data_IF_977425753626
#
_entry.id   IF_977425753626
#
_cell.length_a   1.000
_cell.length_b   1.000
_cell.length_c   1.000
_cell.angle_alpha   90.00
_cell.angle_beta   90.00
_cell.angle_gamma   90.00
#
_symmetry.space_group_name_H-M   'P 1'
#
loop_
_entity.id
_entity.type
_entity.pdbx_description
1 polymer ?
#
# COMPACT_ATOMS: atom_id res chain seq x y z
N UNK A 1 -19.52 13.97 -2.53
CA UNK A 1 -18.38 14.66 -2.11
C UNK A 1 -18.09 15.13 -1.06
N UNK A 2 -17.25 14.72 -0.40
CA UNK A 2 -17.36 15.60 1.36
C UNK A 2 -16.18 16.83 0.23
N UNK A 3 -16.76 17.87 0.88
CA UNK A 3 -15.98 19.46 0.70
C UNK A 3 -14.77 19.46 1.51
N UNK A 4 -13.33 19.21 0.70
CA UNK A 4 -12.47 19.17 1.29
C UNK A 4 -12.15 20.37 2.00
N UNK A 5 -11.75 20.17 3.32
CA UNK A 5 -11.02 21.22 4.08
C UNK A 5 -9.88 21.56 3.02
N UNK A 6 -9.82 23.12 3.45
CA UNK A 6 -8.52 23.63 2.94
C UNK A 6 -7.51 23.31 4.21
N UNK A 7 -6.60 22.35 3.64
CA UNK A 7 -5.34 21.45 4.56
C UNK A 7 -4.01 22.39 4.11
N UNK A 8 -3.88 23.61 3.48
CA UNK A 8 -2.83 24.18 3.00
C UNK A 8 -2.03 23.81 1.45
N UNK A 9 -2.76 22.55 0.93
CA UNK A 9 -2.09 22.19 -0.33
C UNK A 9 -3.13 23.08 -1.30
N UNK A 10 -1.73 23.80 -2.46
CA UNK A 10 -2.12 24.32 -3.34
C UNK A 10 -2.85 23.28 -4.67
N UNK A 11 -2.39 21.95 -4.46
CA UNK A 11 -2.33 21.07 -5.29
C UNK A 11 -2.99 19.73 -4.70
N UNK A 12 -3.86 18.58 -5.48
CA UNK A 12 -3.83 17.53 -4.40
C UNK A 12 -4.86 16.47 -5.98
N UNK A 13 -4.34 15.63 -5.95
CA UNK A 13 -4.62 14.25 -6.49
C UNK A 13 -5.26 13.62 -5.38
N UNK A 14 -6.47 13.18 -5.62
CA UNK A 14 -6.62 11.89 -4.59
C UNK A 14 -7.37 10.19 -4.96
N UNK A 15 -6.82 9.50 -4.41
CA UNK A 15 -7.66 7.97 -4.78
C UNK A 15 -8.06 7.38 -3.60
N UNK A 16 -8.89 6.30 -3.40
CA UNK A 16 -9.17 5.80 -2.45
C UNK A 16 -8.67 3.83 -3.10
N UNK A 17 -9.30 2.96 -2.08
CA UNK A 17 -9.19 1.79 -1.94
C UNK A 17 -9.79 1.51 -3.55
N UNK A 18 -9.08 0.16 -3.96
CA UNK A 18 -9.32 0.70 -5.27
C UNK A 18 -10.81 -0.51 -5.54
N UNK A 19 -11.76 -0.09 -5.10
CA UNK A 19 -13.12 -0.47 -5.40
C UNK A 19 -14.22 0.70 -5.84
N UNK A 20 -14.98 0.28 -6.56
CA UNK A 20 -16.31 1.59 -6.98
C UNK A 20 -17.17 1.94 -6.52
N UNK A 21 -17.01 1.16 -5.11
CA UNK A 21 -18.17 1.22 -4.30
C UNK A 21 -18.60 2.29 -3.28
N UNK A 22 -17.41 3.17 -3.50
CA UNK A 22 -17.19 4.55 -1.97
C UNK A 22 -18.10 5.33 -2.79
N UNK A 23 -18.97 5.85 -1.71
CA UNK A 23 -19.72 6.83 -2.16
C UNK A 23 -19.30 8.35 -2.71
N UNK A 24 -18.27 8.55 -2.80
CA UNK A 24 -17.75 9.91 -3.73
C UNK A 24 -18.13 9.79 -4.90
N UNK A 25 -17.46 8.70 -5.79
CA UNK A 25 -18.15 8.77 -7.06
C UNK A 25 -16.25 8.84 -7.89
N UNK A 26 -16.30 8.77 -9.14
CA UNK A 26 -14.97 8.73 -9.44
C UNK A 26 -13.40 9.62 -9.10
N UNK A 27 -12.99 8.95 -8.49
CA UNK A 27 -11.27 9.59 -8.00
C UNK A 27 -10.38 10.31 -9.08
N UNK A 28 -9.49 10.98 -8.86
CA UNK A 28 -8.75 11.18 -9.88
C UNK A 28 -7.60 10.11 -10.40
N UNK A 29 -7.82 8.97 -9.48
CA UNK A 29 -6.93 7.61 -10.57
C UNK A 29 -7.50 6.72 -11.54
N UNK A 30 -8.88 6.92 -11.29
CA UNK A 30 -9.97 6.07 -12.03
C UNK A 30 -9.85 7.43 -13.35
N UNK A 31 -9.77 8.65 -13.18
CA UNK A 31 -9.94 9.63 -14.06
C UNK A 31 -8.73 9.60 -15.08
N UNK A 32 -7.53 9.28 -14.21
CA UNK A 32 -6.30 8.92 -14.87
C UNK A 32 -6.09 7.39 -15.96
N UNK A 33 -6.92 6.60 -15.30
CA UNK A 33 -7.20 5.28 -16.16
C UNK A 33 -7.81 5.45 -17.69
N UNK A 34 -9.10 6.28 -16.99
CA UNK A 34 -9.91 6.85 -18.14
C UNK A 34 -8.97 7.43 -19.17
N UNK A 35 -8.16 8.69 -19.19
CA UNK A 35 -7.31 8.62 -19.78
C UNK A 35 -6.54 8.42 -20.57
N UNK A 36 -5.79 7.32 -20.25
CA UNK A 36 -5.00 5.96 -20.84
C UNK A 36 -5.94 5.28 -22.04
N UNK A 37 -7.23 5.51 -21.67
CA UNK A 37 -8.09 4.34 -22.30
C UNK A 37 -8.97 3.09 -21.89
N UNK A 38 -8.55 3.05 -20.27
CA UNK A 38 -8.99 2.59 -19.24
C UNK A 38 -10.16 2.19 -18.69
N UNK A 39 -10.83 1.06 -18.48
CA UNK A 39 -11.74 1.30 -17.28
C UNK A 39 -11.36 0.62 -15.89
N UNK A 40 -11.78 1.01 -14.77
CA UNK A 40 -11.25 0.60 -13.71
C UNK A 40 -12.00 -1.35 -13.44
N UNK A 41 -12.86 -1.18 -14.32
CA UNK A 41 -13.08 -3.14 -14.17
C UNK A 41 -12.25 -3.68 -15.00
N UNK A 42 -11.57 -3.29 -16.25
CA UNK A 42 -10.54 -3.55 -17.24
C UNK A 42 -9.39 -4.33 -16.25
N UNK A 43 -9.08 -3.11 -15.15
CA UNK A 43 -8.07 -3.09 -14.74
C UNK A 43 -7.65 -4.19 -13.42
N UNK A 44 -8.76 -4.46 -12.71
CA UNK A 44 -9.25 -4.91 -11.68
C UNK A 44 -10.35 -5.82 -11.92
N UNK A 45 -10.59 -6.25 -12.76
CA UNK A 45 -11.41 -7.46 -13.62
C UNK A 45 -12.90 -7.52 -12.28
N UNK A 46 -13.94 -6.47 -12.16
CA UNK A 46 -14.93 -6.67 -11.52
C UNK A 46 -14.69 -7.13 -10.29
N UNK A 47 -13.73 -7.81 -9.62
CA UNK A 47 -13.65 -8.57 -9.04
C UNK A 47 -13.56 -8.00 -7.09
N UNK A 48 -13.22 -6.89 -7.36
CA UNK A 48 -13.69 -5.94 -5.96
C UNK A 48 -14.82 -6.11 -5.85
N UNK A 49 -15.29 -6.84 -4.91
CA UNK A 49 -16.55 -6.67 -4.22
C UNK A 49 -16.48 -6.05 -3.30
N UNK A 50 -17.62 -4.76 -3.01
CA UNK A 50 -17.91 -3.89 -2.23
C UNK A 50 -17.48 -3.79 -0.79
N UNK A 51 -16.49 -3.20 -0.38
CA UNK A 51 -16.38 -3.05 1.81
C UNK A 51 -17.41 -2.91 1.94
N UNK A 52 -19.03 -2.72 1.39
CA UNK A 52 -19.93 -2.07 1.78
C UNK A 52 -21.18 -2.77 2.45
N UNK A 53 -20.92 -4.15 2.06
CA UNK A 53 -21.66 -5.30 2.74
C UNK A 53 -21.22 -5.65 4.19
N UNK A 54 -21.76 -4.95 5.32
CA UNK A 54 -21.52 -5.61 6.85
C UNK A 54 -22.52 -6.51 7.12
N UNK A 55 -22.15 -7.54 7.70
CA UNK A 55 -20.65 -8.14 7.60
C UNK A 55 -20.23 -8.57 6.45
N UNK A 56 -18.50 -7.66 6.14
CA UNK A 56 -18.46 -8.13 5.12
C UNK A 56 -17.93 -9.46 4.97
N UNK A 57 -18.16 -10.30 3.70
CA UNK A 57 -18.13 -11.11 2.91
C UNK A 57 -16.75 -11.82 2.91
N UNK A 58 -16.15 -12.59 3.49
CA UNK A 58 -14.54 -12.81 3.24
C UNK A 58 -14.00 -12.65 2.16
N UNK A 59 -13.14 -11.61 1.81
CA UNK A 59 -12.63 -11.35 0.81
C UNK A 59 -11.78 -12.64 0.12
N UNK A 60 -12.30 -12.96 -1.31
CA UNK A 60 -11.29 -13.68 -1.94
C UNK A 60 -10.08 -13.35 -2.15
N UNK A 61 -9.76 -11.96 -2.02
CA UNK A 61 -8.38 -11.16 -2.61
C UNK A 61 -7.56 -11.67 -1.40
N UNK A 62 -8.09 -12.02 0.21
CA UNK A 62 -6.99 -12.54 0.94
C UNK A 62 -6.22 -13.92 1.21
N UNK A 63 -6.52 -14.31 -0.15
CA UNK A 63 -6.43 -15.99 -0.26
C UNK A 63 -5.17 -15.96 -1.38
N UNK A 64 -4.17 -14.87 -1.38
CA UNK A 64 -3.52 -15.48 -2.66
C UNK A 64 -3.41 -15.48 -4.19
N UNK A 65 -4.86 -15.17 -4.44
CA UNK A 65 -5.28 -15.61 -6.03
C UNK A 65 -5.72 -14.09 -6.50
N UNK A 66 -4.78 -13.27 -6.03
CA UNK A 66 -5.47 -12.36 -6.20
C UNK A 66 -5.15 -11.91 -8.44
N UNK A 67 -5.60 -11.37 -9.13
CA UNK A 67 -5.30 -11.18 -9.99
C UNK A 67 -4.34 -9.58 -10.20
N UNK A 68 -3.19 -9.59 -10.13
CA UNK A 68 -2.48 -8.70 -10.28
C UNK A 68 -2.95 -7.38 -10.68
N UNK A 69 -2.62 -6.64 -10.93
CA UNK A 69 -2.75 -5.13 -11.55
C UNK A 69 -1.35 -4.79 -12.47
N UNK A 70 -1.65 -4.68 -13.72
CA UNK A 70 0.09 -4.30 -14.29
C UNK A 70 0.46 -2.84 -14.04
N UNK A 71 1.96 -3.19 -13.87
CA UNK A 71 2.47 -1.83 -13.14
C UNK A 71 2.55 -0.78 -13.64
N UNK A 72 2.70 -0.40 -14.72
CA UNK A 72 2.07 0.80 -15.63
C UNK A 72 0.94 1.31 -15.43
N UNK A 73 -0.32 0.24 -14.77
CA UNK A 73 -1.54 1.09 -14.57
C UNK A 73 -1.75 1.04 -13.32
N UNK A 74 -0.88 0.73 -12.43
CA UNK A 74 -0.53 0.82 -10.63
C UNK A 74 -1.05 2.03 -10.13
N UNK A 75 -1.65 1.96 -9.02
CA UNK A 75 -2.24 2.91 -8.31
C UNK A 75 -0.82 3.84 -7.74
N UNK A 76 0.52 2.97 -7.36
CA UNK A 76 1.53 3.68 -7.07
C UNK A 76 2.47 4.14 -7.90
N UNK A 77 2.20 3.59 -8.76
CA UNK A 77 2.94 4.33 -10.39
C UNK A 77 2.34 5.42 -10.55
N UNK A 78 0.77 5.91 -10.44
CA UNK A 78 0.04 6.58 -10.61
C UNK A 78 0.28 7.66 -9.93
N UNK A 79 0.91 7.35 -8.04
CA UNK A 79 1.23 8.58 -7.57
C UNK A 79 2.35 9.17 -7.57
N UNK A 80 3.52 8.26 -8.00
CA UNK A 80 4.77 8.96 -8.36
C UNK A 80 5.06 9.65 -10.04
N UNK A 81 4.04 9.31 -11.12
CA UNK A 81 3.61 9.77 -11.92
C UNK A 81 3.07 11.60 -11.95
N UNK A 82 1.99 11.86 -10.79
CA UNK A 82 1.88 13.20 -10.58
C UNK A 82 2.77 13.31 -9.83
N UNK A 83 3.65 13.25 -8.93
CA UNK A 83 4.60 13.73 -8.27
C UNK A 83 5.80 14.40 -9.35
N UNK A 84 6.28 13.40 -10.13
CA UNK A 84 6.82 14.18 -11.37
C UNK A 84 6.54 15.07 -11.74
N UNK A 85 4.94 15.02 -12.30
CA UNK A 85 4.22 15.83 -13.43
C UNK A 85 4.35 17.58 -12.28
N UNK A 86 3.92 16.81 -11.50
CA UNK A 86 4.20 18.27 -10.39
C UNK A 86 5.44 19.14 -10.23
N UNK A 87 6.21 18.32 -9.85
CA UNK A 87 7.63 19.06 -10.03
C UNK A 87 8.04 19.39 -11.28
N UNK A 88 7.82 18.74 -12.35
CA UNK A 88 8.00 19.22 -13.35
C UNK A 88 7.50 20.69 -13.88
N UNK A 89 5.74 21.17 -13.43
CA UNK A 89 5.48 22.48 -14.04
C UNK A 89 5.53 23.34 -12.82
N UNK A 90 6.55 23.06 -11.79
CA UNK A 90 6.90 24.07 -10.87
C UNK A 90 7.79 23.90 -10.90
N UNK A 91 9.12 23.41 -11.72
CA UNK A 91 10.59 23.69 -11.36
C UNK A 91 11.27 25.09 -11.92
N UNK A 92 10.92 25.50 -12.66
CA UNK A 92 11.00 26.72 -13.60
C UNK A 92 9.82 28.20 -12.70
N UNK A 93 9.36 27.89 -11.89
CA UNK A 93 8.67 28.80 -11.24
C UNK A 93 9.36 29.88 -9.81
N UNK A 94 10.84 29.35 -9.66
CA UNK A 94 11.51 29.91 -8.45
C UNK A 94 11.32 29.66 -6.95
N UNK A 95 10.47 28.90 -6.86
CA UNK A 95 9.80 28.92 -5.55
C UNK A 95 9.72 27.44 -5.10
N UNK A 96 10.21 27.40 -3.90
CA UNK A 96 10.13 25.75 -3.30
C UNK A 96 8.60 25.53 -3.15
N UNK A 97 8.70 23.73 -2.96
CA UNK A 97 7.97 23.45 -3.45
C UNK A 97 7.78 21.89 -1.90
N UNK A 98 6.79 21.89 -1.61
CA UNK A 98 6.62 20.79 -0.55
C UNK A 98 5.65 19.50 -1.22
N UNK A 99 6.12 17.89 -1.42
CA UNK A 99 4.76 17.22 -2.04
C UNK A 99 4.84 15.91 -0.46
N UNK A 100 3.50 15.72 -0.35
CA UNK A 100 3.30 14.32 0.18
C UNK A 100 2.65 13.39 -1.03
N UNK A 101 3.67 12.56 -1.01
CA UNK A 101 3.38 11.74 -1.64
C UNK A 101 2.61 10.05 -1.01
N UNK A 102 1.67 9.60 -0.66
CA UNK A 102 1.08 8.33 -0.16
C UNK A 102 0.60 7.41 -1.03
N UNK A 103 1.39 6.60 -1.54
CA UNK A 103 0.98 5.47 -2.05
C UNK A 103 -0.08 4.41 -1.06
N UNK A 104 -0.95 3.94 -1.58
CA UNK A 104 -1.90 3.35 -0.80
C UNK A 104 -1.29 1.54 -0.48
N UNK A 105 -0.38 1.43 -1.69
CA UNK A 105 0.08 0.02 -0.88
C UNK A 105 1.64 0.06 -0.14
N UNK A 106 1.40 -0.94 0.82
CA UNK A 106 1.41 -2.27 0.40
C UNK A 106 -0.12 -2.73 2.01
N UNK A 107 -1.45 -1.79 1.64
CA UNK A 107 -2.23 -1.68 1.96
C UNK A 107 -3.16 -2.84 1.26
N UNK A 108 -3.79 -3.98 2.14
CA UNK A 108 -4.76 -4.42 0.87
C UNK A 108 -5.81 -3.95 0.48
N UNK A 109 -6.03 -4.36 -0.62
CA UNK A 109 -6.12 -5.83 -0.91
C UNK A 109 -4.80 -5.78 -1.66
N UNK A 110 -4.14 -6.91 -1.62
CA UNK A 110 -2.74 -6.99 -1.98
C UNK A 110 -2.91 -7.57 -3.46
N UNK A 111 -2.54 -6.78 -4.40
CA UNK A 111 -2.69 -6.73 -5.96
C UNK A 111 -1.41 -6.63 -6.69
N UNK A 112 -0.40 -6.93 -6.14
CA UNK A 112 1.14 -6.69 -7.15
C UNK A 112 1.15 -7.29 -8.51
N UNK A 113 1.71 -6.56 -8.87
CA UNK A 113 1.52 -6.61 -10.76
C UNK A 113 2.61 -8.52 -10.81
N UNK A 114 1.75 -9.37 -11.50
CA UNK A 114 2.96 -10.35 -11.75
C UNK A 114 4.31 -10.55 -11.73
N UNK A 115 4.90 -9.48 -12.73
CA UNK A 115 6.45 -8.95 -12.82
C UNK A 115 6.84 -8.84 -11.57
N UNK A 116 6.35 -8.67 -10.65
CA UNK A 116 7.13 -8.59 -9.21
C UNK A 116 7.18 -9.41 -8.61
N UNK A 117 5.98 -10.29 -8.79
CA UNK A 117 5.61 -11.86 -7.34
C UNK A 117 6.47 -12.56 -8.19
N UNK A 118 7.31 -12.47 -9.31
CA UNK A 118 7.85 -13.31 -9.96
C UNK A 118 9.16 -13.14 -9.99
N UNK A 119 9.46 -11.93 -9.16
CA UNK A 119 11.16 -11.97 -8.55
C UNK A 119 11.34 -12.95 -7.36
N UNK A 120 10.11 -13.18 -6.42
CA UNK A 120 10.21 -13.46 -5.33
C UNK A 120 9.73 -15.18 -5.76
N UNK A 121 10.92 -16.01 -4.62
CA UNK A 121 10.56 -17.43 -4.85
C UNK A 121 9.77 -17.48 -3.39
N UNK A 122 8.67 -18.16 -3.58
CA UNK A 122 7.43 -18.36 -2.33
C UNK A 122 8.60 -19.59 -1.65
N UNK A 123 9.18 -19.76 -1.58
CA UNK A 123 10.19 -20.77 -0.40
C UNK A 123 11.07 -20.51 -0.12
N UNK A 124 11.26 -18.84 -0.44
CA UNK A 124 12.16 -17.64 0.50
C UNK A 124 11.52 -17.24 1.19
N UNK A 125 9.66 -17.22 1.23
CA UNK A 125 9.04 -16.27 2.01
C UNK A 125 9.42 -16.54 3.64
N UNK A 126 9.07 -16.02 4.68
CA UNK A 126 9.82 -16.24 6.06
C UNK A 126 7.78 -16.98 6.51
N UNK A 127 7.93 -17.42 7.14
CA UNK A 127 6.59 -17.89 7.95
C UNK A 127 6.22 -16.95 9.04
N UNK A 128 5.19 -16.41 9.42
CA UNK A 128 5.23 -15.72 10.57
C UNK A 128 5.46 -15.98 12.04
N UNK A 129 5.83 -15.13 12.54
CA UNK A 129 6.42 -15.63 14.16
C UNK A 129 4.99 -15.61 14.89
N UNK A 130 5.15 -17.02 14.98
CA UNK A 130 4.00 -17.57 15.82
C UNK A 130 3.97 -18.73 16.84
N UNK A 131 3.34 -18.88 17.81
CA UNK A 131 3.38 -19.62 19.01
C UNK A 131 2.51 -20.05 19.65
N UNK A 132 1.73 -21.54 19.71
CA UNK A 132 0.56 -22.13 19.78
C UNK A 132 0.52 -21.07 21.37
N UNK A 133 -0.40 -21.21 21.95
CA UNK A 133 -0.81 -20.54 23.24
C UNK A 133 -0.64 -19.47 23.55
N UNK A 134 0.19 -18.34 22.43
CA UNK A 134 0.56 -17.04 23.57
C UNK A 134 -0.26 -16.21 23.59
N UNK A 135 -1.41 -16.21 22.32
CA UNK A 135 -2.77 -15.50 23.07
C UNK A 135 -3.37 -15.89 24.39
N UNK A 136 -3.38 -16.56 24.96
CA UNK A 136 -3.96 -16.98 26.00
C UNK A 136 -4.03 -16.64 27.31
N UNK A 137 -3.20 -15.30 27.17
CA UNK A 137 -3.02 -14.16 27.79
C UNK A 137 -2.94 -13.15 27.45
N UNK A 138 -3.27 -12.96 26.57
CA UNK A 138 -3.56 -11.59 25.89
C UNK A 138 -5.18 -11.02 25.50
N UNK A 139 -5.08 -10.38 25.93
CA UNK A 139 -6.72 -9.18 25.73
C UNK A 139 -7.52 -9.94 24.49
N UNK A 140 -8.96 -10.14 25.07
CA UNK A 140 -9.87 -11.16 24.62
C UNK A 140 -10.13 -10.64 22.98
N UNK A 141 -9.53 -9.69 22.81
CA UNK A 141 -10.00 -8.85 21.49
C UNK A 141 -9.07 -9.44 20.18
N UNK A 142 -7.64 -9.92 20.87
CA UNK A 142 -6.34 -10.41 20.05
C UNK A 142 -6.96 -12.14 20.09
N UNK A 143 -7.52 -12.75 20.71
CA UNK A 143 -8.02 -13.81 20.40
C UNK A 143 -9.21 -13.86 19.56
N UNK A 144 -10.34 -13.34 19.49
CA UNK A 144 -11.38 -12.96 18.86
C UNK A 144 -10.63 -12.90 17.08
N UNK A 145 -9.84 -11.65 16.87
CA UNK A 145 -9.22 -11.64 15.95
C UNK A 145 -8.64 -12.51 15.41
N UNK A 146 -7.44 -13.42 15.99
CA UNK A 146 -7.28 -14.94 15.44
C UNK A 146 -7.91 -15.74 15.21
N UNK A 147 -9.28 -16.49 15.36
CA UNK A 147 -10.63 -16.78 15.58
C UNK A 147 -10.89 -16.35 14.20
N UNK A 148 -11.87 -14.95 14.18
CA UNK A 148 -12.57 -14.80 13.48
C UNK A 148 -11.85 -13.86 11.90
N UNK A 149 -10.83 -13.96 12.24
CA UNK A 149 -9.85 -12.98 11.24
C UNK A 149 -9.61 -11.60 11.38
N UNK A 150 -8.30 -10.73 11.48
CA UNK A 150 -8.49 -9.18 11.95
C UNK A 150 -9.84 -8.40 11.41
N UNK A 151 -9.62 -7.14 12.48
CA UNK A 151 -10.70 -5.96 11.94
C UNK A 151 -12.01 -6.51 11.95
N UNK A 152 -12.72 -7.06 12.78
CA UNK A 152 -13.99 -8.06 12.89
C UNK A 152 -14.65 -8.87 11.43
N UNK A 153 -13.77 -9.44 11.45
CA UNK A 153 -13.46 -10.67 10.06
C UNK A 153 -13.09 -10.27 8.93
N UNK A 154 -12.55 -8.65 8.84
CA UNK A 154 -12.18 -8.41 7.32
C UNK A 154 -10.82 -9.30 6.53
N UNK A 155 -10.34 -9.74 7.36
CA UNK A 155 -9.35 -11.07 7.10
C UNK A 155 -9.89 -12.63 7.14
N UNK A 156 -9.20 -13.35 6.35
CA UNK A 156 -8.62 -14.80 6.74
C UNK A 156 -8.83 -15.11 8.12
N UNK A 157 -9.12 -15.88 8.98
CA UNK A 157 -9.07 -16.40 10.07
C UNK A 157 -7.31 -17.18 10.15
N UNK A 158 -6.63 -16.99 11.24
CA UNK A 158 -5.23 -17.61 11.25
C UNK A 158 -4.97 -18.72 11.01
N UNK A 159 -5.83 -19.69 11.99
CA UNK A 159 -5.96 -21.20 11.74
C UNK A 159 -6.76 -21.89 10.80
N UNK A 160 -7.49 -21.08 9.84
CA UNK A 160 -7.74 -22.09 8.52
C UNK A 160 -6.60 -22.06 7.41
N UNK A 161 -5.47 -21.02 7.88
CA UNK A 161 -4.83 -20.51 6.34
C UNK A 161 -3.39 -21.78 6.50
N UNK A 162 -3.05 -22.17 5.34
CA UNK A 162 -2.11 -23.10 5.41
C UNK A 162 -0.68 -22.74 5.67
N UNK A 163 0.28 -23.01 5.23
CA UNK A 163 1.47 -22.26 5.19
C UNK A 163 2.01 -21.80 3.90
N UNK A 164 1.51 -22.53 2.58
CA UNK A 164 1.73 -22.24 1.48
C UNK A 164 0.55 -20.82 1.67
N UNK A 165 -0.63 -20.50 2.06
CA UNK A 165 -1.05 -19.53 2.05
C UNK A 165 -0.64 -18.31 2.57
N UNK A 166 0.06 -18.57 3.88
CA UNK A 166 0.82 -17.34 4.57
C UNK A 166 2.41 -16.91 4.10
N UNK A 167 3.18 -17.81 3.12
CA UNK A 167 4.49 -17.44 2.38
C UNK A 167 3.29 -16.82 1.24
N UNK A 168 2.82 -16.91 0.42
CA UNK A 168 2.00 -16.36 -0.75
C UNK A 168 1.31 -14.60 -0.40
N UNK A 169 1.24 -14.65 0.84
CA UNK A 169 0.72 -13.59 1.28
C UNK A 169 1.96 -12.47 1.36
N UNK A 170 3.08 -13.23 2.56
CA UNK A 170 4.22 -12.49 2.09
C UNK A 170 4.70 -12.24 0.99
N UNK A 171 4.61 -13.18 0.22
CA UNK A 171 5.32 -13.02 -1.54
C UNK A 171 4.89 -11.61 -2.04
N UNK A 172 3.12 -11.57 -1.94
CA UNK A 172 2.17 -10.12 -2.42
C UNK A 172 2.97 -9.13 -1.81
N UNK A 173 3.11 -9.10 -0.85
CA UNK A 173 2.99 -7.69 0.32
C UNK A 173 4.83 -7.30 0.17
N UNK A 174 5.55 -8.14 -0.34
CA UNK A 174 7.08 -8.08 -0.28
C UNK A 174 7.08 -7.30 -2.20
N UNK A 175 6.33 -8.16 -3.17
CA UNK A 175 6.04 -7.42 -4.61
C UNK A 175 5.12 -6.45 -4.37
N UNK A 176 4.67 -5.75 -3.62
CA UNK A 176 4.38 -4.62 -3.69
C UNK A 176 5.39 -3.38 -2.98
N UNK A 177 6.13 -4.11 -2.20
CA UNK A 177 7.49 -2.90 -1.71
C UNK A 177 8.29 -3.00 -2.97
N UNK A 178 8.44 -4.17 -3.58
CA UNK A 178 9.53 -4.17 -4.48
C UNK A 178 8.78 -2.80 -5.99
N UNK A 179 7.68 -3.21 -5.70
CA UNK A 179 6.82 -1.83 -6.80
C UNK A 179 7.58 -0.40 -6.23
N UNK A 180 7.09 -0.52 -4.94
CA UNK A 180 7.05 1.18 -4.13
C UNK A 180 8.58 1.69 -4.58
N UNK A 181 9.66 0.56 -3.94
CA UNK A 181 11.07 0.88 -4.43
C UNK A 181 11.41 1.28 -5.86
N UNK A 182 11.21 0.96 -7.14
CA UNK A 182 10.98 0.42 -8.41
C UNK A 182 10.48 2.33 -8.71
N UNK A 183 9.61 2.38 -7.99
CA UNK A 183 8.94 3.58 -8.29
C UNK A 183 9.43 4.81 -7.60
N UNK A 184 9.64 4.62 -6.47
CA UNK A 184 10.61 5.58 -5.83
C UNK A 184 11.57 5.55 -6.42
N UNK A 185 12.85 5.28 -6.74
CA UNK A 185 13.75 5.00 -7.24
C UNK A 185 13.71 5.81 -8.61
N UNK A 186 12.83 5.98 -9.76
CA UNK A 186 12.02 6.54 -10.30
C UNK A 186 11.85 7.84 -10.56
N UNK A 187 11.42 8.11 -9.38
CA UNK A 187 11.47 9.33 -8.73
C UNK A 187 13.03 10.39 -8.13
N UNK A 188 13.55 9.70 -7.62
CA UNK A 188 14.91 9.60 -7.52
C UNK A 188 15.90 10.11 -8.41
N UNK A 189 15.38 8.84 -9.86
CA UNK A 189 16.29 9.80 -10.88
C UNK A 189 16.06 10.85 -11.45
N UNK A 190 14.71 11.16 -12.08
CA UNK A 190 14.14 12.46 -12.36
C UNK A 190 14.95 13.23 -11.65
N UNK A 191 14.72 13.58 -10.06
CA UNK A 191 15.21 14.92 -9.30
C UNK A 191 17.08 15.15 -9.75
N UNK A 192 17.60 13.46 -9.84
CA UNK A 192 18.96 14.09 -10.39
C UNK A 192 19.11 14.39 -11.84
N UNK A 193 18.57 13.89 -12.65
CA UNK A 193 18.40 14.30 -13.57
C UNK A 193 17.86 15.70 -14.01
N UNK A 194 17.44 16.15 -13.45
CA UNK A 194 16.57 17.55 -13.34
C UNK A 194 17.42 18.31 -12.50
N UNK A 195 18.63 17.89 -11.70
CA UNK A 195 19.49 18.99 -11.14
C UNK A 195 18.70 19.23 -9.64
N UNK A 196 17.67 18.95 -9.13
CA UNK A 196 16.87 19.10 -8.12
C UNK A 196 17.63 18.34 -6.54
N UNK A 197 18.49 16.88 -7.29
CA UNK A 197 18.59 15.81 -5.90
C UNK A 197 19.14 16.94 -4.85
N UNK A 198 20.36 17.90 -5.02
CA UNK A 198 21.44 18.26 -4.00
C UNK A 198 20.56 19.04 -3.05
N UNK A 199 19.31 19.45 -3.04
CA UNK A 199 18.52 20.75 -2.49
C UNK A 199 16.71 20.58 -2.34
N UNK A 200 16.72 18.87 -2.34
CA UNK A 200 15.27 18.12 -1.86
C UNK A 200 15.86 17.28 -0.33
N UNK A 201 15.19 18.03 -0.02
CA UNK A 201 14.68 16.91 1.37
C UNK A 201 14.35 15.96 1.02
N UNK A 202 14.24 14.75 0.81
CA UNK A 202 13.32 13.51 0.74
C UNK A 202 13.51 12.27 1.90
N UNK A 203 12.32 12.80 2.76
CA UNK A 203 11.64 11.35 3.77
C UNK A 203 10.53 10.48 3.46
N UNK A 204 11.66 9.56 3.40
CA UNK A 204 10.69 8.25 3.09
C UNK A 204 10.13 7.66 4.50
N UNK A 205 8.87 7.47 4.63
CA UNK A 205 8.20 6.80 6.05
C UNK A 205 7.10 5.82 5.81
N UNK A 206 6.75 5.72 7.00
CA UNK A 206 5.12 4.48 6.71
C UNK A 206 4.11 5.24 7.88
N UNK A 207 3.23 5.05 7.89
CA UNK A 207 2.41 5.86 9.11
C UNK A 207 2.06 4.48 9.89
N UNK A 208 2.11 3.01 9.64
CA UNK A 208 2.07 1.77 10.48
C UNK A 208 2.95 1.05 9.85
N UNK A 209 2.62 -0.41 10.44
CA UNK A 209 3.44 -1.95 9.76
C UNK A 209 2.26 -2.50 9.59
N UNK A 210 2.60 -3.75 9.52
CA UNK A 210 1.40 -5.01 9.05
C UNK A 210 1.95 -5.92 9.91
N UNK A 211 0.78 -6.82 10.57
CA UNK A 211 0.94 -8.32 11.26
C UNK A 211 1.38 -9.14 10.33
N UNK A 212 0.99 -9.09 8.90
CA UNK A 212 1.19 -10.51 7.98
C UNK A 212 0.85 -11.67 9.11
N UNK A 213 0.26 -11.82 9.67
CA UNK A 213 0.16 -13.31 10.66
C UNK A 213 0.95 -13.44 11.95
N UNK A 214 1.95 -12.63 12.43
CA UNK A 214 2.12 -12.43 13.01
C UNK A 214 1.56 -12.22 14.82
N UNK A 215 2.16 -13.24 15.66
CA UNK A 215 1.46 -13.25 16.97
C UNK A 215 0.02 -13.79 16.29
N UNK A 216 -0.37 -14.78 14.84
CA UNK A 216 -1.52 -15.09 14.42
C UNK A 216 -2.61 -14.09 14.47
N UNK A 217 -2.24 -13.05 14.27
CA UNK A 217 -2.88 -11.69 13.51
C UNK A 217 -2.99 -11.21 12.45
N UNK A 218 -3.92 -10.81 11.42
CA UNK A 218 -3.72 -10.20 10.63
C UNK A 218 -3.99 -8.36 10.38
N UNK A 219 -3.41 -7.37 9.80
CA UNK A 219 -4.00 -5.98 9.51
C UNK A 219 -3.10 -5.71 10.81
N UNK A 220 -3.67 -4.24 10.61
CA UNK A 220 -3.66 -3.58 11.88
C UNK A 220 -4.71 -3.16 12.66
N UNK A 221 -4.76 -3.56 13.73
CA UNK A 221 -5.89 -3.50 15.01
C UNK A 221 -4.94 -2.84 16.47
N UNK A 222 -6.12 -2.94 17.46
CA UNK A 222 -5.75 -2.26 19.06
C UNK A 222 -4.45 -3.40 19.16
N UNK A 223 -3.11 -2.94 18.36
CA UNK A 223 -2.26 -3.65 19.29
C UNK A 223 -0.84 -2.87 19.19
N UNK A 224 0.05 -3.11 19.69
CA UNK A 224 1.10 -2.25 19.58
C UNK A 224 2.46 -3.22 20.02
N UNK A 225 2.67 -4.28 18.57
CA UNK A 225 3.90 -5.06 18.16
C UNK A 225 4.97 -4.08 17.40
N UNK A 226 6.04 -4.60 17.46
CA UNK A 226 7.00 -4.10 16.44
C UNK A 226 6.80 -3.84 15.01
N UNK A 227 5.78 -5.40 14.85
CA UNK A 227 5.65 -5.28 13.05
C UNK A 227 4.70 -4.32 12.20
N UNK A 228 4.12 -3.42 13.68
CA UNK A 228 3.11 -2.33 13.26
C UNK A 228 3.35 -1.18 13.96
N UNK A 229 4.84 -0.81 15.27
CA UNK A 229 5.11 0.30 15.53
C UNK A 229 6.03 0.42 15.21
N UNK A 230 7.24 -0.39 14.55
CA UNK A 230 8.81 -0.32 14.10
C UNK A 230 8.70 0.06 12.91
N UNK A 231 8.39 1.52 12.32
CA UNK A 231 8.28 2.06 11.01
C UNK A 231 9.43 2.36 10.01
N UNK A 232 9.84 2.16 8.88
CA UNK A 232 11.14 2.80 8.92
C UNK A 232 10.71 4.44 8.55
N UNK A 233 11.99 5.13 9.02
CA UNK A 233 12.14 6.61 8.71
C UNK A 233 13.23 6.61 8.54
N UNK A 234 13.83 7.03 6.68
CA UNK A 234 14.88 8.15 6.22
C UNK A 234 14.98 9.09 5.55
N UNK A 235 15.71 9.36 6.06
CA UNK A 235 15.91 11.33 5.70
C UNK A 235 17.24 10.99 4.89
N UNK A 236 17.03 12.51 3.35
CA UNK A 236 18.05 11.94 2.41
C UNK A 236 18.18 13.92 1.94
N UNK A 237 19.26 14.10 1.76
CA UNK A 237 19.29 15.50 1.23
C UNK A 237 21.08 15.58 1.05
N UNK A 238 21.56 15.49 0.14
CA UNK A 238 23.02 15.38 -0.02
C UNK A 238 24.00 16.77 0.47
N UNK A 239 23.15 18.03 -0.21
CA UNK A 239 23.40 19.44 0.68
C UNK A 239 23.44 19.46 2.28
N UNK A 240 22.20 18.67 2.96
CA UNK A 240 22.46 18.73 4.39
C UNK A 240 23.02 17.55 5.02
N UNK A 241 23.05 16.62 4.64
CA UNK A 241 23.76 15.30 5.40
C UNK A 241 25.02 14.81 4.62
N UNK A 242 25.60 14.83 5.26
CA UNK A 242 26.96 13.74 4.87
C UNK A 242 27.04 12.44 4.89
N UNK A 243 26.94 11.66 4.31
CA UNK A 243 27.45 10.43 4.52
C UNK A 243 28.61 9.73 5.28
#
# INVERSE_FOLDING_TARGET
>A
MEKRTDDGYSYVQWSEHPNDDWPGGENDYQNWLKEKGLRWEDIYGGKYTSMATWPPKPNPHFTGKTVGVPAEYHQTTWCVEKAIEFIEQNRSSGKPWLISMNPYDPHPPLDPPQAYKDRLNIEDMPLPLWKAGELDSKPPHQQKDYMQGGQDGQAEPYPTLTEDDRRERFRDYYAEIELIDDQFGRLMNYLEETGQREQTLVIFMSDHGEMNGDHGLYWKGAYFYEALVHVPLIMSCPSLFKS
#
